data_IF_201822857266
#
_entry.id   IF_201822857266
#
_cell.length_a   1.000
_cell.length_b   1.000
_cell.length_c   1.000
_cell.angle_alpha   90.00
_cell.angle_beta   90.00
_cell.angle_gamma   90.00
#
_symmetry.space_group_name_H-M   'P 1'
#
loop_
_entity.id
_entity.type
_entity.pdbx_description
1 polymer ?
#
# COMPACT_ATOMS: atom_id res chain seq x y z
N UNK A 1 6.72 4.38 -5.72
CA UNK A 1 6.65 3.33 -6.22
C UNK A 1 7.39 2.05 -6.21
N UNK A 2 6.51 0.65 -5.56
CA UNK A 2 7.74 -0.02 -5.29
C UNK A 2 7.45 -1.42 -6.58
N UNK A 3 9.16 -2.32 -6.75
CA UNK A 3 8.83 -3.19 -7.52
C UNK A 3 8.46 -4.52 -7.33
N UNK A 4 8.00 -5.32 -8.06
CA UNK A 4 7.55 -6.67 -6.98
C UNK A 4 9.09 -7.58 -8.12
N UNK A 5 9.69 -8.25 -7.02
CA UNK A 5 10.70 -8.71 -7.10
C UNK A 5 10.52 -10.34 -7.48
N UNK A 6 10.94 -11.20 -8.36
CA UNK A 6 10.71 -12.90 -8.30
C UNK A 6 10.84 -13.60 -7.21
N UNK A 7 11.57 -13.18 -6.26
CA UNK A 7 10.89 -13.76 -5.13
C UNK A 7 9.62 -13.80 -4.56
N UNK A 8 9.29 -12.34 -4.44
CA UNK A 8 7.73 -11.78 -3.98
C UNK A 8 6.50 -12.51 -5.40
N UNK A 9 7.14 -12.49 -6.52
CA UNK A 9 6.00 -13.65 -7.39
C UNK A 9 5.99 -14.74 -6.73
N UNK A 10 7.19 -15.51 -6.14
CA UNK A 10 7.05 -16.69 -6.34
C UNK A 10 6.56 -17.16 -4.70
N UNK A 11 5.51 -16.13 -3.73
CA UNK A 11 4.48 -16.17 -2.44
C UNK A 11 3.63 -15.50 -3.01
N UNK A 12 3.10 -15.04 -3.97
CA UNK A 12 1.61 -14.79 -4.49
C UNK A 12 1.64 -13.40 -4.53
N UNK A 13 3.00 -12.70 -4.46
CA UNK A 13 2.75 -10.94 -4.57
C UNK A 13 2.50 -10.87 -5.97
N UNK A 14 1.45 -9.92 -6.08
CA UNK A 14 1.28 -9.32 -7.51
C UNK A 14 1.54 -7.98 -8.16
N UNK A 15 1.57 -7.39 -9.11
CA UNK A 15 1.17 -5.67 -9.02
C UNK A 15 -0.03 -5.39 -9.07
N UNK A 16 -0.19 -4.36 -8.34
CA UNK A 16 -1.14 -3.56 -7.67
C UNK A 16 -1.57 -4.17 -6.54
N UNK A 17 -0.83 -4.83 -5.95
CA UNK A 17 -1.30 -5.67 -4.65
C UNK A 17 -0.74 -4.11 -3.54
N UNK A 18 -1.09 -3.90 -2.47
CA UNK A 18 -0.94 -3.13 -1.40
C UNK A 18 -0.23 -4.27 -0.33
N UNK A 19 0.77 -3.82 -0.01
CA UNK A 19 1.57 -3.98 1.28
C UNK A 19 1.23 -2.99 2.23
N UNK A 20 1.12 -3.51 3.37
CA UNK A 20 0.90 -2.94 5.06
C UNK A 20 2.33 -3.32 5.46
N UNK A 21 3.23 -2.67 6.11
CA UNK A 21 4.76 -2.83 6.11
C UNK A 21 4.32 -1.94 7.48
N UNK A 22 4.99 -2.59 8.65
CA UNK A 22 5.14 -1.94 10.15
C UNK A 22 6.42 -0.96 10.16
N UNK A 23 6.33 -0.28 11.20
CA UNK A 23 7.16 0.99 11.00
C UNK A 23 7.44 1.04 12.24
N UNK A 24 8.87 0.86 12.64
CA UNK A 24 9.13 0.94 14.49
C UNK A 24 9.29 2.60 15.18
N UNK A 25 9.18 3.62 13.90
CA UNK A 25 9.30 4.55 14.35
C UNK A 25 7.92 5.75 14.00
N UNK A 26 8.17 7.37 14.07
CA UNK A 26 7.03 8.03 14.36
C UNK A 26 7.27 8.58 12.64
N UNK A 27 5.87 8.61 11.90
CA UNK A 27 6.32 9.33 10.80
C UNK A 27 6.27 10.42 10.42
N UNK A 28 7.42 11.09 9.73
CA UNK A 28 7.76 13.11 9.58
C UNK A 28 6.91 13.32 8.76
N UNK A 29 5.70 13.68 9.41
CA UNK A 29 4.58 14.05 8.63
C UNK A 29 4.54 15.31 7.97
N UNK A 30 4.42 15.40 6.50
CA UNK A 30 3.86 16.57 5.62
C UNK A 30 2.56 17.03 5.80
N UNK A 31 1.58 15.71 5.74
CA UNK A 31 0.39 16.08 5.63
C UNK A 31 -0.25 15.29 6.42
N UNK A 32 -1.09 15.88 6.66
CA UNK A 32 -1.85 15.17 7.49
C UNK A 32 -3.47 14.79 6.41
N UNK A 33 -4.02 13.53 6.12
CA UNK A 33 -4.96 13.23 5.14
C UNK A 33 -6.44 12.88 6.15
N UNK A 34 -6.45 12.50 7.31
CA UNK A 34 -7.77 12.37 7.67
C UNK A 34 -7.60 10.91 8.29
N UNK A 35 -8.85 10.14 8.47
CA UNK A 35 -8.99 8.51 9.03
C UNK A 35 -8.61 7.90 7.68
N UNK A 36 -9.04 8.12 5.92
CA UNK A 36 -9.47 7.57 5.21
C UNK A 36 -8.56 8.19 4.01
N UNK A 37 -8.17 7.31 3.02
CA UNK A 37 -7.34 6.93 1.64
C UNK A 37 -7.76 6.62 0.31
N UNK A 38 -7.40 7.06 -0.44
CA UNK A 38 -7.87 5.70 -1.48
C UNK A 38 -6.17 5.28 -2.16
N UNK A 39 -5.71 4.37 -2.46
CA UNK A 39 -3.79 4.29 -2.83
C UNK A 39 -4.77 3.14 -3.72
N UNK A 40 -3.64 3.12 -5.14
CA UNK A 40 -3.69 2.52 -6.39
C UNK A 40 -5.65 2.50 -7.05
N UNK A 41 -5.97 3.55 -7.20
CA UNK A 41 -7.28 3.87 -7.42
C UNK A 41 -8.53 2.86 -6.70
N UNK A 42 -8.23 1.66 -6.08
CA UNK A 42 -9.44 1.04 -6.09
C UNK A 42 -9.21 0.23 -4.60
N UNK A 43 -8.19 1.15 -3.92
CA UNK A 43 -8.09 0.54 -2.10
C UNK A 43 -8.35 1.45 -1.31
N UNK A 44 -8.54 1.68 -0.47
CA UNK A 44 -9.60 2.37 0.44
C UNK A 44 -8.76 1.90 1.90
N UNK A 45 -7.92 2.57 2.16
CA UNK A 45 -7.30 2.78 3.51
C UNK A 45 -8.01 3.29 4.93
N UNK A 46 -8.29 2.42 5.93
CA UNK A 46 -9.12 2.98 7.12
C UNK A 46 -8.19 3.51 8.56
N UNK A 47 -7.72 4.23 8.96
CA UNK A 47 -7.62 4.38 10.31
C UNK A 47 -7.50 5.28 10.77
N UNK A 48 -7.26 5.38 12.43
CA UNK A 48 -7.44 6.46 13.67
C UNK A 48 -6.63 7.68 12.77
N UNK A 49 -5.38 7.67 11.96
CA UNK A 49 -4.36 8.56 11.34
C UNK A 49 -4.34 8.02 9.89
N UNK A 50 -4.26 8.95 8.72
CA UNK A 50 -3.22 8.49 7.86
C UNK A 50 -2.55 10.01 7.67
N UNK A 51 -1.42 9.90 7.35
CA UNK A 51 -0.74 11.06 6.90
C UNK A 51 0.17 10.64 5.51
N UNK A 52 0.84 11.76 4.99
CA UNK A 52 2.28 11.52 4.09
C UNK A 52 3.33 12.33 4.90
N UNK A 53 4.15 11.41 4.68
CA UNK A 53 5.48 11.55 5.13
C UNK A 53 6.35 12.71 4.17
N UNK A 54 7.17 13.41 4.59
CA UNK A 54 8.51 13.92 3.88
C UNK A 54 8.76 13.84 2.33
N UNK A 55 9.15 12.38 2.74
CA UNK A 55 9.73 11.50 1.55
C UNK A 55 8.30 11.16 0.89
N UNK A 56 7.15 11.45 0.73
CA UNK A 56 5.92 11.35 -0.03
C UNK A 56 5.30 10.03 0.06
N UNK A 57 5.88 8.68 1.26
CA UNK A 57 4.84 8.05 1.47
C UNK A 57 4.16 8.01 2.03
N UNK A 58 2.52 7.33 2.19
CA UNK A 58 1.54 6.90 2.92
C UNK A 58 1.78 6.43 3.94
N UNK A 59 1.35 6.81 5.21
CA UNK A 59 1.18 5.83 6.65
C UNK A 59 0.19 5.81 6.96
N UNK A 60 -0.04 4.93 7.87
CA UNK A 60 -1.45 4.85 8.62
C UNK A 60 -0.99 4.45 9.97
N UNK A 61 -2.15 4.47 10.84
CA UNK A 61 -2.12 4.53 12.23
C UNK A 61 -2.84 3.06 12.67
N UNK A 62 -2.48 1.94 12.48
CA UNK A 62 -3.17 0.46 12.78
C UNK A 62 -4.24 0.35 11.70
N UNK A 63 -4.07 0.74 10.40
CA UNK A 63 -5.18 0.66 9.07
C UNK A 63 -5.61 -0.86 8.94
N UNK A 64 -6.72 -0.56 8.09
CA UNK A 64 -7.33 -1.51 7.40
C UNK A 64 -7.13 -0.91 5.91
N UNK A 65 -7.54 -2.49 4.90
CA UNK A 65 -7.23 -1.86 3.58
C UNK A 65 -8.65 -2.84 3.24
N UNK A 66 -9.31 -2.06 2.30
CA UNK A 66 -10.66 -2.14 1.77
C UNK A 66 -10.40 -2.74 0.27
N UNK A 67 -10.87 -3.32 -0.52
CA UNK A 67 -11.27 -3.24 -2.17
C UNK A 67 -12.40 -2.61 -2.04
N UNK A 68 -12.61 -1.01 -2.80
CA UNK A 68 -13.49 -0.68 -3.64
C UNK A 68 -15.15 -1.30 -3.71
N UNK A 69 -14.89 -2.53 -4.55
CA UNK A 69 -15.50 -3.28 -5.41
C UNK A 69 -15.61 -4.66 -4.36
N UNK A 70 -15.31 -4.88 -2.79
CA UNK A 70 -15.36 -5.79 -2.05
C UNK A 70 -14.91 -7.27 -2.89
N UNK A 71 -13.70 -7.12 -3.55
CA UNK A 71 -13.52 -8.49 -4.51
C UNK A 71 -12.72 -9.55 -3.55
N UNK A 72 -12.50 -8.84 -2.54
CA UNK A 72 -11.78 -10.03 -1.40
C UNK A 72 -11.89 -8.98 -0.07
N UNK A 73 -11.89 -10.04 0.68
CA UNK A 73 -12.01 -9.73 2.12
C UNK A 73 -10.48 -8.61 2.62
N UNK A 74 -11.38 -7.79 3.61
CA UNK A 74 -10.25 -6.57 4.19
C UNK A 74 -8.96 -7.17 4.91
N UNK A 75 -8.06 -6.54 4.56
CA UNK A 75 -6.36 -6.86 5.31
C UNK A 75 -6.51 -6.02 6.49
N UNK A 76 -6.01 -6.43 7.74
CA UNK A 76 -5.60 -5.72 8.82
C UNK A 76 -4.52 -5.33 9.09
N UNK A 77 -3.96 -4.25 9.77
CA UNK A 77 -3.12 -4.30 10.31
C UNK A 77 -3.02 -5.84 11.33
N UNK A 78 -1.15 -6.56 11.25
CA UNK A 78 -1.37 -7.43 12.29
C UNK A 78 -0.89 -6.85 14.04
N UNK A 79 -0.59 -5.62 14.31
CA UNK A 79 -0.57 -5.16 15.57
C UNK A 79 -0.60 -3.90 15.27
N UNK A 80 -0.71 -3.03 16.86
CA UNK A 80 -1.31 -1.58 16.69
C UNK A 80 0.15 -0.73 16.26
N UNK A 81 0.31 0.40 15.49
CA UNK A 81 0.99 1.05 14.98
C UNK A 81 1.17 1.46 13.93
N UNK A 82 2.44 2.21 13.49
CA UNK A 82 2.14 3.03 12.27
C UNK A 82 2.97 1.74 10.94
N UNK A 83 1.74 1.59 9.99
CA UNK A 83 2.51 1.40 8.79
C UNK A 83 2.40 2.26 8.08
N UNK A 84 3.74 1.67 6.74
CA UNK A 84 3.61 2.47 5.31
C UNK A 84 2.72 1.09 4.41
N UNK A 85 2.19 2.11 3.59
CA UNK A 85 1.26 1.52 2.64
C UNK A 85 1.79 1.64 1.79
N UNK A 86 2.33 0.62 0.88
CA UNK A 86 3.35 0.45 -0.79
C UNK A 86 2.47 -0.15 -1.44
N UNK A 87 2.05 0.27 -2.69
CA UNK A 87 1.43 0.18 -3.76
C UNK A 87 2.42 -0.68 -4.66
N UNK A 88 2.28 -2.21 -4.45
CA UNK A 88 3.35 -2.61 -5.93
C UNK A 88 3.38 -1.63 -7.20
N UNK A 89 4.10 -1.29 -8.04
CA UNK A 89 3.93 -1.02 -9.18
C UNK A 89 2.96 -1.28 -10.47
N UNK A 90 1.93 -0.06 -10.18
CA UNK A 90 0.45 -0.34 -11.13
C UNK A 90 1.51 0.03 -12.72
N UNK A 91 2.20 -0.87 -13.30
CA UNK A 91 2.44 -0.37 -14.47
C UNK A 91 1.03 -1.18 -14.81
N UNK A 92 0.64 -0.55 -16.21
CA UNK A 92 -0.82 -1.46 -16.74
C UNK A 92 -0.41 -2.72 -16.78
N UNK A 93 -0.79 -3.50 -16.53
CA UNK A 93 -0.45 -5.21 -17.05
C UNK A 93 -0.95 -5.28 -18.56
N UNK A 94 -1.71 -4.30 -19.26
CA UNK A 94 -1.32 -4.63 -20.62
C UNK A 94 -0.54 -3.74 -21.69
N UNK A 95 0.26 -3.58 -21.04
CA UNK A 95 1.77 -2.81 -21.70
C UNK A 95 2.99 -4.04 -22.29
N UNK A 96 2.23 -4.76 -23.12
CA UNK A 96 3.13 -5.46 -24.07
C UNK A 96 4.48 -5.14 -24.36
N UNK A 97 4.94 -4.21 -24.13
CA UNK A 97 6.01 -3.39 -24.52
C UNK A 97 6.98 -3.23 -23.38
N UNK A 98 7.02 -3.85 -22.44
CA UNK A 98 7.49 -4.18 -20.71
C UNK A 98 7.57 -5.60 -20.29
N UNK A 99 8.86 -6.50 -21.43
CA UNK A 99 9.43 -7.56 -20.48
C UNK A 99 9.34 -7.34 -18.90
N UNK A 100 9.12 -8.08 -18.43
CA UNK A 100 9.29 -8.60 -16.68
C UNK A 100 10.83 -8.68 -16.87
N UNK A 101 12.07 -8.03 -16.77
CA UNK A 101 13.06 -8.98 -16.47
C UNK A 101 14.25 -8.60 -17.61
N UNK A 102 14.53 -7.20 -17.78
CA UNK A 102 15.14 -6.54 -18.22
C UNK A 102 15.75 -5.49 -17.26
#
# INVERSE_FOLDING_TARGET
>A
MWEVTERQLAIGIRQGDVLLVPERGQPKVAKEIGTEHIVGQSHQIRAARVVVTIDGRVWAFSPSVWHSKNQHDPIFADHEGWHSVRVAREEMAWNFSVRLGD
#
